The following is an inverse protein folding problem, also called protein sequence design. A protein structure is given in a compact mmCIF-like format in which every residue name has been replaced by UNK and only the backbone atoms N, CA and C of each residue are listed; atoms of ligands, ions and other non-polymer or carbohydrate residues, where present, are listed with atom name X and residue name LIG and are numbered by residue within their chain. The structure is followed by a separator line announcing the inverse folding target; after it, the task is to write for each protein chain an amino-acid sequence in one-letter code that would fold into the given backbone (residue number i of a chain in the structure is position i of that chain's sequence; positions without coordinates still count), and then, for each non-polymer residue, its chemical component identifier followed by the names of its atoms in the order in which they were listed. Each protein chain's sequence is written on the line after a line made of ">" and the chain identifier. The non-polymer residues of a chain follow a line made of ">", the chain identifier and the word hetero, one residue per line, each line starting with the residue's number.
data_IF_964888306811
#
_entry.id   IF_964888306811
#
_cell.length_a   1.000
_cell.length_b   1.000
_cell.length_c   1.000
_cell.angle_alpha   90.00
_cell.angle_beta   90.00
_cell.angle_gamma   90.00
#
_symmetry.space_group_name_H-M   'P 1'
#
loop_
_entity.id
_entity.type
_entity.pdbx_description
1 polymer ?
#
# COMPACT_ATOMS: atom_id res chain seq x y z
N UNK A 1 6.04 14.61 6.51
CA UNK A 1 6.98 13.50 5.79
C UNK A 1 6.97 12.33 6.13
N UNK A 2 6.94 11.01 5.07
CA UNK A 2 6.95 9.75 5.16
C UNK A 2 8.22 9.30 6.11
N UNK A 3 7.97 8.34 7.38
CA UNK A 3 9.12 7.78 7.88
C UNK A 3 9.43 6.25 7.86
N UNK A 4 7.78 5.91 7.53
CA UNK A 4 7.53 4.26 7.44
C UNK A 4 6.74 3.97 6.67
N UNK A 5 6.71 2.60 6.04
CA UNK A 5 6.04 1.96 5.74
C UNK A 5 5.91 0.21 6.09
N UNK A 6 4.41 0.23 6.37
CA UNK A 6 4.08 -1.56 6.60
C UNK A 6 3.09 -1.76 5.39
N UNK A 7 3.47 -3.06 5.11
CA UNK A 7 2.53 -3.67 4.58
C UNK A 7 2.28 -5.16 4.92
N UNK A 8 0.80 -5.29 4.38
CA UNK A 8 0.21 -6.95 4.79
C UNK A 8 -0.61 -7.36 4.35
N UNK A 9 -0.09 -8.43 3.21
CA UNK A 9 -1.03 -9.52 2.28
C UNK A 9 -1.10 -8.39 0.98
N UNK A 10 0.10 -7.57 0.78
CA UNK A 10 -0.03 -6.46 -0.81
C UNK A 10 0.94 -7.16 -1.62
N UNK A 11 0.20 -7.47 -2.71
CA UNK A 11 0.88 -7.70 -4.00
C UNK A 11 1.97 -8.76 -3.72
N UNK A 12 3.60 -8.17 -3.69
CA UNK A 12 4.49 -9.27 -3.70
C UNK A 12 5.08 -9.39 -2.31
N UNK A 13 4.11 -8.54 -0.89
CA UNK A 13 4.36 -9.24 0.06
C UNK A 13 3.33 -9.63 1.09
N UNK A 14 3.61 -10.50 1.48
CA UNK A 14 2.80 -11.39 2.73
C UNK A 14 2.95 -10.34 3.92
N UNK A 15 4.47 -10.11 4.54
CA UNK A 15 4.22 -9.12 5.57
C UNK A 15 5.50 -8.38 4.93
N UNK A 16 5.51 -7.03 5.33
CA UNK A 16 6.84 -5.78 5.36
C UNK A 16 6.77 -5.12 6.66
N UNK A 17 7.18 -5.17 7.65
CA UNK A 17 7.31 -4.21 8.78
C UNK A 17 8.27 -2.83 8.75
N UNK A 18 7.94 -1.87 9.31
CA UNK A 18 8.70 -0.57 9.53
C UNK A 18 9.42 -0.75 8.55
N UNK A 19 9.64 -0.58 7.59
CA UNK A 19 10.19 -0.29 6.26
C UNK A 19 10.98 1.05 6.63
N UNK A 20 12.04 1.52 7.37
CA UNK A 20 12.17 2.99 7.07
C UNK A 20 12.48 3.75 5.65
N UNK A 21 12.42 4.87 5.72
CA UNK A 21 12.22 6.11 4.97
C UNK A 21 12.43 7.21 5.33
N UNK A 22 14.09 7.18 4.77
CA UNK A 22 14.90 8.33 4.73
C UNK A 22 14.80 9.35 3.73
N UNK A 23 15.29 10.75 3.99
CA UNK A 23 14.85 11.89 3.10
C UNK A 23 15.43 11.81 1.66
N UNK A 24 16.44 10.88 1.63
CA UNK A 24 16.48 10.11 0.04
C UNK A 24 16.66 8.72 0.74
N UNK A 25 15.75 7.84 -0.06
CA UNK A 25 15.44 6.49 -0.27
C UNK A 25 15.85 5.60 -1.32
N UNK A 26 16.73 5.02 -1.92
CA UNK A 26 16.90 4.45 -3.70
C UNK A 26 16.12 2.51 -2.72
N UNK A 27 14.83 2.58 -3.44
CA UNK A 27 14.61 1.11 -3.92
C UNK A 27 15.58 0.28 -4.78
N UNK A 28 16.24 -0.49 -5.03
CA UNK A 28 17.35 -1.40 -5.52
C UNK A 28 16.76 -2.74 -5.52
N UNK A 29 17.08 -3.71 -6.12
CA UNK A 29 17.56 -4.93 -6.19
C UNK A 29 16.49 -6.05 -7.70
N UNK A 30 16.24 -6.89 -7.50
CA UNK A 30 16.06 -7.75 -8.89
C UNK A 30 14.59 -7.47 -9.18
N UNK A 31 14.43 -7.67 -10.48
CA UNK A 31 13.04 -7.41 -11.77
C UNK A 31 12.09 -8.15 -10.11
N UNK A 32 10.68 -7.83 -10.09
CA UNK A 32 9.77 -8.40 -9.03
C UNK A 32 9.88 -8.38 -7.85
N UNK A 33 11.11 -8.03 -7.19
CA UNK A 33 11.25 -8.34 -6.30
C UNK A 33 10.71 -6.93 -5.18
N UNK A 34 9.27 -6.67 -5.47
CA UNK A 34 8.30 -5.68 -4.50
C UNK A 34 8.66 -4.26 -4.39
N UNK A 35 9.74 -3.86 -5.38
CA UNK A 35 10.02 -2.24 -5.85
C UNK A 35 8.44 -1.53 -6.01
N UNK A 36 7.91 -2.00 -6.81
CA UNK A 36 6.99 -1.43 -7.11
C UNK A 36 5.79 -1.80 -6.63
N UNK A 37 5.97 -2.48 -5.73
CA UNK A 37 4.37 -2.56 -4.54
C UNK A 37 4.85 -1.72 -3.71
N UNK A 38 5.96 -1.44 -3.27
CA UNK A 38 6.04 -0.30 -2.40
C UNK A 38 5.53 1.31 -2.97
N UNK A 39 5.91 1.44 -3.67
CA UNK A 39 4.96 2.56 -4.50
C UNK A 39 3.76 2.34 -5.02
N UNK A 40 2.90 1.49 -5.05
CA UNK A 40 2.26 1.64 -5.96
C UNK A 40 1.15 1.33 -4.22
N UNK A 41 1.36 0.88 -3.32
CA UNK A 41 0.84 1.34 -1.72
C UNK A 41 0.94 2.60 -1.49
N UNK A 42 1.64 3.24 -1.46
CA UNK A 42 1.50 4.83 -1.44
C UNK A 42 0.85 5.38 -2.29
N UNK A 43 0.68 4.75 -3.38
CA UNK A 43 -0.26 5.29 -4.60
C UNK A 43 -1.72 5.44 -4.18
N UNK A 44 -1.83 3.87 -3.65
CA UNK A 44 -3.29 3.71 -3.63
C UNK A 44 -3.90 3.88 -2.35
N UNK A 45 -2.87 3.84 -0.75
CA UNK A 45 -3.03 5.12 0.09
C UNK A 45 -4.11 6.73 -0.32
N UNK A 46 -2.81 7.06 -1.78
CA UNK A 46 -3.55 8.50 -1.91
C UNK A 46 -4.33 9.22 -2.41
N UNK A 47 -4.52 7.84 -3.39
CA UNK A 47 -5.87 8.42 -4.19
C UNK A 47 -7.09 7.59 -3.58
N UNK A 48 -6.89 7.05 -2.69
CA UNK A 48 -7.87 6.58 -1.75
C UNK A 48 -8.45 7.63 -0.65
N UNK A 49 -7.07 7.98 -0.20
CA UNK A 49 -7.66 9.33 1.05
C UNK A 49 -7.72 10.47 -0.46
N UNK A 50 -7.91 10.71 -1.13
CA UNK A 50 -8.48 11.89 -2.30
C UNK A 50 -9.89 11.03 -2.82
N UNK A 51 -10.58 10.13 -2.61
CA UNK A 51 -11.74 9.55 -2.64
C UNK A 51 -12.53 10.41 -1.93
N UNK A 52 -13.56 11.19 -2.21
CA UNK A 52 -14.41 12.02 -1.15
C UNK A 52 -15.59 10.86 -1.18
N UNK A 53 -15.92 10.05 -1.30
CA UNK A 53 -16.91 8.62 -1.62
C UNK A 53 -17.17 9.22 0.46
N UNK A 54 -18.32 8.38 0.13
CA UNK A 54 -19.20 8.32 1.83
C UNK A 54 -18.76 7.14 2.42
N UNK A 55 -18.16 5.94 1.31
CA UNK A 55 -18.05 4.92 1.74
C UNK A 55 -16.26 5.13 2.23
N UNK A 56 -15.91 4.62 3.14
CA UNK A 56 -13.94 4.32 3.35
C UNK A 56 -13.78 3.50 2.70
N UNK A 57 -13.53 3.54 1.20
CA UNK A 57 -12.96 2.32 0.08
C UNK A 57 -11.44 2.83 -0.36
N UNK A 58 -10.91 1.79 0.05
CA UNK A 58 -10.05 1.68 -0.77
C UNK A 58 -9.96 1.74 -2.29
N UNK A 59 -9.86 2.90 -3.13
CA UNK A 59 -9.98 2.75 -4.55
C UNK A 59 -8.95 2.17 -5.45
N UNK A 60 -8.82 1.06 -5.78
CA UNK A 60 -8.10 -0.01 -6.27
C UNK A 60 -7.13 0.64 -7.89
N UNK A 61 -8.21 1.23 -8.31
CA UNK A 61 -7.99 1.96 -10.01
C UNK A 61 -8.44 3.29 -10.26
N UNK A 62 -6.83 3.87 -10.57
CA UNK A 62 -7.80 5.28 -10.15
C UNK A 62 -6.18 6.28 -10.68
N UNK A 63 -6.33 7.45 -10.80
CA UNK A 63 -5.81 8.20 -11.50
C UNK A 63 -3.94 8.25 -11.13
N UNK A 64 -3.64 7.77 -9.83
CA UNK A 64 -2.22 7.42 -9.49
C UNK A 64 -1.60 6.36 -9.81
N UNK A 65 -2.70 5.44 -9.44
CA UNK A 65 -2.25 3.86 -9.97
C UNK A 65 -3.44 2.87 -9.95
N UNK A 66 -3.09 1.51 -11.20
CA UNK A 66 -4.38 0.59 -11.15
C UNK A 66 -3.55 -0.52 -10.81
N UNK A 67 -4.08 -1.15 -10.05
CA UNK A 67 -3.59 -2.44 -9.39
C UNK A 67 -4.89 -3.57 -9.73
N UNK A 68 -5.52 -3.18 -10.63
CA UNK A 68 -6.38 -4.47 -11.51
C UNK A 68 -7.56 -5.06 -10.31
N UNK A 69 -7.94 -6.10 -10.21
CA UNK A 69 -9.21 -6.82 -9.57
C UNK A 69 -8.27 -7.25 -8.10
N UNK A 70 -9.45 -7.57 -7.01
CA UNK A 70 -8.75 -7.59 -5.52
C UNK A 70 -7.98 -8.78 -5.77
N UNK A 71 -7.64 -9.67 -6.41
CA UNK A 71 -6.90 -11.05 -6.62
C UNK A 71 -5.63 -10.72 -6.87
N UNK A 72 -5.55 -9.11 -7.48
CA UNK A 72 -4.08 -8.82 -8.10
C UNK A 72 -3.87 -7.93 -6.93
N UNK A 73 -4.11 -7.44 -5.92
CA UNK A 73 -3.57 -6.76 -4.99
C UNK A 73 -3.36 -7.39 -3.64
N UNK A 74 -4.16 -8.68 -3.39
CA UNK A 74 -4.03 -9.65 -2.28
C UNK A 74 -2.31 -10.32 -2.56
N UNK A 75 -1.64 -10.35 -1.51
CA UNK A 75 -0.67 -11.49 -1.43
C UNK A 75 -1.32 -13.25 -2.23
N UNK A 76 -0.68 -13.54 -3.24
CA UNK A 76 -0.61 -14.94 -3.95
C UNK A 76 -2.12 -15.03 -4.17
N UNK A 77 -3.10 -13.74 -3.93
CA UNK A 77 -4.54 -13.84 -4.89
C UNK A 77 -5.53 -14.83 -4.10
N UNK A 78 -4.87 -15.27 -2.37
CA UNK A 78 -6.09 -15.61 -2.09
C UNK A 78 -6.09 -15.14 -0.65
N UNK A 79 -7.85 -14.98 -1.22
CA UNK A 79 -8.80 -14.13 -0.17
C UNK A 79 -9.11 -14.96 0.75
N UNK A 80 -8.22 -15.69 1.88
CA UNK A 80 -8.46 -16.66 2.74
C UNK A 80 -8.74 -15.32 4.42
N UNK A 81 -9.86 -14.52 4.80
CA UNK A 81 -10.14 -13.99 5.14
C UNK A 81 -9.48 -12.87 6.49
N UNK A 82 -7.96 -12.73 6.14
CA UNK A 82 -7.31 -11.69 6.49
C UNK A 82 -6.81 -10.21 5.99
N UNK A 83 -7.20 -9.08 6.95
CA UNK A 83 -7.56 -7.94 6.11
C UNK A 83 -5.91 -7.74 5.67
N UNK A 84 -6.14 -7.31 3.98
CA UNK A 84 -5.00 -6.43 3.52
C UNK A 84 -5.21 -5.31 4.06
N UNK A 85 -3.60 -4.99 5.06
CA UNK A 85 -3.37 -3.90 5.39
C UNK A 85 -1.93 -2.65 4.79
N UNK A 86 -2.45 -1.60 4.99
CA UNK A 86 -1.38 -0.62 4.38
C UNK A 86 -1.36 0.39 5.29
N UNK A 87 -0.21 0.49 5.77
CA UNK A 87 -0.14 1.86 7.27
C UNK A 87 1.60 2.59 6.80
N UNK A 88 1.47 3.65 7.03
CA UNK A 88 2.55 4.59 7.09
C UNK A 88 2.47 5.53 8.43
N UNK A 89 3.56 5.55 9.12
CA UNK A 89 4.44 7.13 9.81
C UNK A 89 4.37 7.79 9.05
N UNK A 90 3.93 9.64 9.45
CA UNK A 90 4.39 10.76 9.01
C UNK A 90 4.32 11.61 10.37
N UNK A 91 5.26 12.65 9.94
CA UNK A 91 5.41 13.36 10.87
C UNK A 91 4.06 14.28 11.50
N UNK A 92 3.23 14.29 10.65
CA UNK A 92 1.65 14.92 10.73
C UNK A 92 0.85 13.48 10.80
N UNK A 93 0.35 13.49 11.65
CA UNK A 93 -0.42 11.77 11.98
C UNK A 93 -1.16 11.43 11.62
N UNK A 94 -1.51 11.55 10.37
CA UNK A 94 -2.44 11.23 9.37
C UNK A 94 -2.29 10.62 8.48
N UNK A 95 -2.54 9.19 8.43
CA UNK A 95 -2.66 8.24 7.46
C UNK A 95 -3.35 6.62 8.03
N UNK A 96 -4.51 6.68 8.71
CA UNK A 96 -4.37 5.51 9.65
C UNK A 96 -5.53 4.35 8.73
N UNK A 97 -5.02 3.10 8.07
CA UNK A 97 -5.56 2.19 7.47
C UNK A 97 -6.35 1.92 6.60
N UNK A 98 -6.73 1.86 5.32
CA UNK A 98 -7.99 1.54 4.81
C UNK A 98 -7.74 -0.51 5.46
N UNK A 99 -8.45 -0.54 5.67
CA UNK A 99 -9.40 -2.38 6.30
C UNK A 99 -10.26 -2.72 5.04
N UNK A 100 -10.23 -3.78 4.95
CA UNK A 100 -11.18 -4.76 4.06
C UNK A 100 -11.31 -6.04 5.12
#
# INVERSE_FOLDING_TARGET
>A
MLREISLEKFKAFDTLEELSIKPLTILCGVNSGGKSSIIKSLLLLKQSYENTSAINEATLNGQYTTNGLMKDVIYNGKGDAWPMTISCLAIINYLKFIRY
#
